data_IF_666788764536
#
_entry.id   IF_666788764536
#
_cell.length_a   1.000
_cell.length_b   1.000
_cell.length_c   1.000
_cell.angle_alpha   90.00
_cell.angle_beta   90.00
_cell.angle_gamma   90.00
#
_symmetry.space_group_name_H-M   'P 1'
#
loop_
_entity.id
_entity.type
_entity.pdbx_description
1 polymer ?
#
# COMPACT_ATOMS: atom_id res chain seq x y z
N UNK A 1 13.58 2.01 -10.85
CA UNK A 1 14.05 2.92 -11.23
C UNK A 1 12.47 2.91 -12.06
N UNK A 2 11.86 3.90 -12.22
CA UNK A 2 10.65 4.50 -12.94
C UNK A 2 9.78 3.77 -12.00
N UNK A 3 9.09 4.61 -10.91
CA UNK A 3 8.31 4.06 -10.04
C UNK A 3 7.06 5.45 -9.47
N UNK A 4 7.28 6.59 -10.77
CA UNK A 4 6.59 7.81 -10.16
C UNK A 4 5.27 7.18 -10.84
N UNK A 5 4.13 8.13 -10.00
CA UNK A 5 2.47 7.72 -10.49
C UNK A 5 2.13 6.41 -10.24
N UNK A 6 3.04 5.69 -9.09
CA UNK A 6 2.44 3.98 -8.72
C UNK A 6 1.96 4.63 -7.36
N UNK A 7 0.79 4.45 -6.81
CA UNK A 7 0.27 4.27 -5.21
C UNK A 7 1.35 3.32 -4.45
N UNK A 8 2.17 3.89 -3.51
CA UNK A 8 3.28 3.09 -2.73
C UNK A 8 2.83 2.96 -1.38
N UNK A 9 3.32 2.16 -0.46
CA UNK A 9 3.08 2.44 1.12
C UNK A 9 3.99 2.86 1.53
N UNK A 10 4.77 3.40 0.77
CA UNK A 10 6.29 4.38 1.65
C UNK A 10 7.00 5.12 0.61
N UNK A 11 7.68 5.46 1.12
CA UNK A 11 8.66 6.44 0.40
C UNK A 11 9.30 6.00 -0.92
N UNK A 12 9.26 6.42 -1.85
CA UNK A 12 9.92 6.15 -3.29
C UNK A 12 11.63 6.03 -3.16
N UNK A 13 12.13 6.68 -2.53
CA UNK A 13 13.60 6.33 -1.94
C UNK A 13 13.85 5.17 -1.34
N UNK A 14 13.47 4.60 -0.62
CA UNK A 14 13.50 3.22 0.25
C UNK A 14 13.32 2.66 -0.99
N UNK A 15 14.18 1.50 -0.57
CA UNK A 15 14.45 0.00 -1.54
C UNK A 15 13.19 -0.93 -1.42
N UNK A 16 12.72 -0.69 -0.07
CA UNK A 16 12.02 -1.77 0.17
C UNK A 16 10.62 -1.02 0.26
N UNK A 17 9.74 -0.77 -0.94
CA UNK A 17 8.26 0.04 -0.74
C UNK A 17 7.65 -0.82 -1.60
N UNK A 18 6.62 -1.64 -0.95
CA UNK A 18 5.61 -2.49 -1.40
C UNK A 18 4.74 -1.55 -2.52
N UNK A 19 3.53 -1.83 -3.09
CA UNK A 19 2.43 -1.39 -3.58
C UNK A 19 1.21 -0.71 -2.41
N UNK A 20 1.02 -0.05 -2.72
CA UNK A 20 -0.27 0.49 -1.78
C UNK A 20 -1.87 -0.46 -1.67
N UNK A 21 -2.23 -0.80 -0.50
CA UNK A 21 -3.26 -1.79 -0.47
C UNK A 21 -4.01 -0.79 -0.94
N UNK A 22 -5.21 -2.12 -1.03
CA UNK A 22 -7.05 -1.41 -2.21
C UNK A 22 -7.28 -0.84 -0.64
N UNK A 23 -8.00 0.77 -1.01
CA UNK A 23 -9.16 1.18 -0.26
C UNK A 23 -10.04 0.40 -0.28
N UNK A 24 -10.62 -0.21 1.01
CA UNK A 24 -11.90 -0.42 1.46
C UNK A 24 -13.20 0.66 1.34
N UNK A 25 -14.07 1.18 0.95
CA UNK A 25 -15.21 2.42 1.06
C UNK A 25 -15.72 0.73 1.85
N UNK A 26 -16.49 1.21 3.33
CA UNK A 26 -17.96 0.74 3.77
C UNK A 26 -19.21 0.81 3.18
N UNK A 27 -19.31 2.82 2.32
CA UNK A 27 -20.70 2.47 1.34
C UNK A 27 -19.96 3.17 0.00
N UNK A 28 -20.44 1.88 -0.84
CA UNK A 28 -20.53 2.46 -2.23
C UNK A 28 -20.91 4.02 -2.57
N UNK A 29 -22.05 4.56 -2.04
CA UNK A 29 -22.44 5.96 -2.55
C UNK A 29 -21.14 7.28 -1.45
N UNK A 30 -20.83 6.50 -1.30
CA UNK A 30 -19.62 7.41 -0.25
C UNK A 30 -18.28 7.55 -1.45
N UNK A 31 -18.59 8.47 -1.96
CA UNK A 31 -17.96 8.79 -3.13
C UNK A 31 -17.07 10.06 -2.93
N UNK A 32 -17.41 10.33 -1.92
CA UNK A 32 -16.48 12.00 -1.44
C UNK A 32 -15.46 11.47 -0.09
N UNK A 33 -14.58 10.28 -0.22
CA UNK A 33 -13.15 10.52 0.33
C UNK A 33 -12.34 11.47 -0.03
N UNK A 34 -11.62 11.84 0.73
CA UNK A 34 -10.73 12.80 0.81
C UNK A 34 -9.61 12.32 0.94
N UNK A 35 -8.89 12.29 0.21
CA UNK A 35 -7.49 11.54 -0.29
C UNK A 35 -7.25 10.74 -1.47
N UNK A 36 -6.30 9.95 -1.51
CA UNK A 36 -6.04 8.83 -2.84
C UNK A 36 -6.79 7.41 -2.62
N UNK A 37 -7.74 7.66 -3.58
CA UNK A 37 -8.51 5.86 -3.74
C UNK A 37 -7.95 5.17 -4.62
N UNK A 38 -7.03 3.96 -4.23
CA UNK A 38 -6.45 2.71 -5.32
C UNK A 38 -7.19 1.67 -5.37
N UNK A 39 -6.89 1.18 -6.17
CA UNK A 39 -8.00 0.15 -6.89
C UNK A 39 -7.28 -0.71 -7.56
N UNK A 40 -7.46 -1.51 -7.78
CA UNK A 40 -6.62 -2.81 -9.12
C UNK A 40 -7.42 -3.93 -9.50
N UNK A 41 -7.13 -3.74 -10.50
CA UNK A 41 -8.24 -5.06 -11.91
C UNK A 41 -6.67 -6.00 -12.55
N UNK A 42 -6.95 -7.00 -12.75
CA UNK A 42 -6.39 -7.80 -13.45
C UNK A 42 -6.77 -7.92 -14.72
N UNK A 43 -6.23 -7.08 -16.26
CA UNK A 43 -6.73 -7.14 -17.21
C UNK A 43 -5.84 -8.33 -18.26
N UNK A 44 -6.94 -8.72 -19.01
CA UNK A 44 -6.69 -10.47 -19.81
C UNK A 44 -7.01 -9.76 -21.00
N UNK A 45 -5.81 -9.62 -22.08
CA UNK A 45 -5.56 -9.01 -23.32
C UNK A 45 -5.85 -10.62 -23.79
N UNK A 46 -6.83 -10.70 -25.01
CA UNK A 46 -6.36 -12.29 -26.14
C UNK A 46 -6.27 -11.44 -27.45
N UNK A 47 -5.41 -12.03 -28.07
CA UNK A 47 -4.98 -11.28 -29.51
C UNK A 47 -5.41 -12.48 -30.32
N UNK A 48 -5.98 -11.62 -31.39
CA UNK A 48 -6.90 -12.65 -31.99
C UNK A 48 -6.42 -13.05 -33.47
N UNK A 49 -5.25 -12.70 -33.62
CA UNK A 49 -4.37 -12.97 -34.61
C UNK A 49 -4.90 -12.21 -36.21
N UNK A 50 -5.04 -13.42 -37.61
CA UNK A 50 -5.68 -13.41 -38.40
C UNK A 50 -6.99 -12.72 -38.87
N UNK A 51 -7.66 -12.84 -37.26
CA UNK A 51 -8.78 -12.25 -37.17
C UNK A 51 -8.96 -10.89 -37.01
N UNK A 52 -7.85 -10.26 -37.00
CA UNK A 52 -7.82 -8.24 -36.59
C UNK A 52 -8.82 -8.17 -35.64
N UNK A 53 -8.43 -8.72 -34.37
CA UNK A 53 -9.38 -7.94 -33.14
C UNK A 53 -8.22 -8.13 -31.75
N UNK A 54 -8.95 -7.57 -30.99
CA UNK A 54 -8.61 -8.15 -29.27
C UNK A 54 -9.72 -8.19 -28.69
N UNK A 55 -9.72 -9.37 -27.61
CA UNK A 55 -10.52 -9.56 -26.58
C UNK A 55 -10.37 -9.06 -25.32
N UNK A 56 -10.89 -8.35 -24.65
CA UNK A 56 -10.26 -7.31 -23.54
C UNK A 56 -10.93 -7.73 -22.17
N UNK A 57 -11.01 -8.28 -21.10
CA UNK A 57 -11.34 -8.76 -19.45
C UNK A 57 -11.12 -7.88 -18.40
N UNK A 58 -11.85 -7.58 -17.52
CA UNK A 58 -11.03 -6.76 -16.29
C UNK A 58 -12.00 -7.70 -14.81
N UNK A 59 -11.09 -8.31 -14.08
CA UNK A 59 -11.36 -8.78 -13.18
C UNK A 59 -11.00 -7.81 -11.65
N UNK A 60 -11.40 -7.08 -10.86
CA UNK A 60 -11.38 -6.59 -9.78
C UNK A 60 -10.78 -7.44 -8.45
N UNK A 61 -9.55 -6.92 -8.21
CA UNK A 61 -9.81 -7.82 -6.87
C UNK A 61 -8.82 -7.08 -5.96
N UNK A 62 -8.82 -7.40 -4.40
CA UNK A 62 -8.52 -6.70 -3.08
C UNK A 62 -6.49 -7.29 -3.42
N UNK A 63 -6.21 -6.19 -2.93
CA UNK A 63 -4.60 -6.45 -3.13
C UNK A 63 -4.25 -5.76 -1.32
N UNK A 64 -3.42 -6.08 -0.49
CA UNK A 64 -3.74 -5.74 0.74
C UNK A 64 -2.30 -6.54 1.56
N UNK A 65 -1.70 -6.47 2.78
CA UNK A 65 -0.69 -6.86 3.07
C UNK A 65 -1.30 -8.52 4.00
N UNK A 66 -0.43 -9.60 3.81
CA UNK A 66 -0.67 -10.72 4.64
C UNK A 66 -1.26 -10.12 6.40
N UNK A 67 -2.46 -11.18 6.65
CA UNK A 67 -2.69 -11.07 7.99
C UNK A 67 -1.30 -11.64 9.21
N UNK A 68 -0.48 -10.72 9.87
CA UNK A 68 0.34 -11.20 10.64
C UNK A 68 -0.73 -12.43 11.39
N UNK A 69 0.39 -13.27 11.40
CA UNK A 69 -0.34 -14.77 12.12
C UNK A 69 -0.23 -14.68 13.42
N UNK A 70 -1.44 -15.09 14.02
CA UNK A 70 -1.80 -14.49 15.54
C UNK A 70 -1.77 -13.17 15.95
N UNK A 71 -2.76 -12.82 16.05
CA UNK A 71 -2.44 -11.09 17.53
C UNK A 71 -1.32 -11.86 18.17
N UNK A 72 -0.12 -11.17 18.24
CA UNK A 72 0.79 -11.12 19.67
C UNK A 72 0.07 -10.53 20.26
N UNK A 73 -0.73 -11.27 21.22
CA UNK A 73 -1.23 -10.60 22.43
C UNK A 73 0.33 -10.39 23.58
N UNK A 74 -0.08 -9.04 23.34
CA UNK A 74 1.23 -8.24 24.06
C UNK A 74 1.01 -8.01 24.97
N UNK A 75 1.83 -8.77 26.39
CA UNK A 75 1.61 -8.91 27.66
C UNK A 75 2.61 -7.64 27.58
N UNK A 76 2.07 -7.10 28.56
CA UNK A 76 2.12 -5.98 28.67
C UNK A 76 3.34 -6.06 30.35
N UNK A 77 4.13 -7.16 30.44
CA UNK A 77 5.23 -7.12 30.76
C UNK A 77 6.51 -7.52 30.02
N UNK A 78 6.91 -7.18 28.73
CA UNK A 78 7.31 -7.47 27.78
C UNK A 78 8.27 -6.23 27.54
N UNK A 79 9.05 -5.89 28.13
CA UNK A 79 9.98 -4.46 28.54
C UNK A 79 10.88 -4.15 26.90
N UNK A 80 10.70 -4.85 26.75
CA UNK A 80 11.53 -5.20 25.28
C UNK A 80 10.24 -4.48 23.88
N UNK A 81 9.48 -4.77 23.85
CA UNK A 81 8.24 -4.45 23.12
C UNK A 81 8.10 -2.93 23.25
N UNK A 82 8.03 -2.10 24.86
CA UNK A 82 7.86 -0.41 24.69
C UNK A 82 9.33 -0.20 24.50
N UNK A 83 10.50 -0.27 24.05
CA UNK A 83 11.77 0.31 23.90
C UNK A 83 11.33 0.35 22.38
N UNK A 84 10.86 -1.01 20.94
CA UNK A 84 11.11 -0.52 19.62
C UNK A 84 9.84 0.36 19.54
N UNK A 85 8.92 0.72 20.42
CA UNK A 85 7.94 1.87 20.00
C UNK A 85 8.32 3.06 19.86
N UNK A 86 9.91 3.41 21.27
CA UNK A 86 10.80 4.85 21.06
C UNK A 86 11.51 4.82 20.03
N UNK A 87 11.64 3.74 19.18
CA UNK A 87 12.98 3.90 18.37
C UNK A 87 12.22 5.14 17.15
N UNK A 88 11.20 4.51 16.48
CA UNK A 88 10.17 5.08 15.42
C UNK A 88 10.30 6.83 15.71
N UNK A 89 9.96 6.96 17.06
CA UNK A 89 10.06 8.87 17.23
C UNK A 89 11.84 9.59 17.33
N UNK A 90 13.02 8.83 17.28
CA UNK A 90 14.00 9.86 17.74
C UNK A 90 14.49 9.82 16.18
N UNK A 91 14.13 9.77 15.00
CA UNK A 91 15.23 9.74 13.99
C UNK A 91 14.43 10.93 12.69
N UNK A 92 13.59 11.75 13.64
CA UNK A 92 13.15 13.25 12.56
C UNK A 92 13.25 14.14 13.45
N UNK A 93 14.14 14.88 14.15
CA UNK A 93 14.90 15.83 15.10
C UNK A 93 15.92 16.27 15.09
N UNK A 94 16.86 16.16 14.41
CA UNK A 94 18.05 16.83 13.77
C UNK A 94 18.31 17.44 12.45
N UNK A 95 17.96 18.88 12.22
CA UNK A 95 18.55 19.09 11.39
C UNK A 95 17.70 20.78 10.72
N UNK A 96 17.12 21.55 11.48
CA UNK A 96 17.14 22.96 10.93
C UNK A 96 17.70 23.81 11.35
N UNK A 97 19.23 23.55 10.77
CA UNK A 97 19.96 24.64 11.42
C UNK A 97 19.47 26.15 10.77
N UNK A 98 19.24 26.80 11.43
CA UNK A 98 18.98 28.32 10.89
C UNK A 98 20.23 29.72 10.53
N UNK A 99 20.65 29.66 9.63
CA UNK A 99 21.50 30.85 9.36
C UNK A 99 20.46 31.75 8.21
#
# INVERSE_FOLDING_TARGET
RDKRGIALDGQLKRNETTLASTTLLLDPEQRDAFGIVVSYSAKVKLYLGALNGELVAELPFILMHPKDGRAKLIHADSQADVEMFRQDTVHHQESVEVY
#
